data_IF_042482418862
#
_entry.id   IF_042482418862
#
_cell.length_a   1.000
_cell.length_b   1.000
_cell.length_c   1.000
_cell.angle_alpha   90.00
_cell.angle_beta   90.00
_cell.angle_gamma   90.00
#
_symmetry.space_group_name_H-M   'P 1'
#
loop_
_entity.id
_entity.type
_entity.pdbx_description
1 polymer ?
#
# COMPACT_ATOMS: atom_id res chain seq x y z
N UNK A 1 4.80 18.94 -33.73
CA UNK A 1 3.82 17.94 -33.77
C UNK A 1 4.42 17.42 -32.22
N UNK A 2 3.36 17.38 -31.67
CA UNK A 2 3.73 16.44 -30.39
C UNK A 2 3.27 15.44 -30.75
N UNK A 3 4.13 14.21 -30.46
CA UNK A 3 3.94 12.81 -30.40
C UNK A 3 2.57 12.49 -29.05
N UNK A 4 1.57 11.70 -29.84
CA UNK A 4 0.67 11.30 -28.57
C UNK A 4 1.26 10.14 -27.95
N UNK A 5 2.42 10.01 -27.95
CA UNK A 5 3.40 8.90 -26.97
C UNK A 5 4.05 9.45 -25.98
N UNK A 6 3.82 9.06 -24.87
CA UNK A 6 4.63 9.78 -23.32
C UNK A 6 5.56 8.30 -23.42
N UNK A 7 6.76 8.22 -23.92
CA UNK A 7 7.88 7.47 -23.17
C UNK A 7 8.58 7.74 -22.19
N UNK A 8 9.26 6.81 -21.58
CA UNK A 8 9.80 6.75 -19.76
C UNK A 8 9.39 7.36 -19.06
N UNK A 9 8.31 8.38 -19.49
CA UNK A 9 7.63 8.51 -18.25
C UNK A 9 6.21 8.50 -17.34
N UNK A 10 5.61 8.39 -16.46
CA UNK A 10 4.21 7.83 -16.13
C UNK A 10 3.34 8.89 -16.99
N UNK A 11 2.30 8.40 -17.70
CA UNK A 11 1.73 9.05 -18.72
C UNK A 11 0.51 9.93 -17.79
N UNK A 12 0.62 11.18 -17.91
CA UNK A 12 -0.59 12.04 -17.16
C UNK A 12 -2.38 11.68 -17.67
N UNK A 13 -3.00 12.30 -17.47
CA UNK A 13 -4.45 12.30 -18.11
C UNK A 13 -4.93 12.25 -19.26
N UNK A 14 -4.29 12.91 -20.00
CA UNK A 14 -4.55 13.06 -21.09
C UNK A 14 -3.77 12.15 -22.54
N UNK A 15 -3.09 11.59 -21.69
CA UNK A 15 -2.28 10.02 -22.78
C UNK A 15 -2.78 9.14 -22.25
N UNK A 16 -4.17 9.12 -21.26
CA UNK A 16 -4.63 7.61 -21.10
C UNK A 16 -5.74 7.14 -21.87
N UNK A 17 -5.47 6.37 -23.01
CA UNK A 17 -6.03 5.77 -23.95
C UNK A 17 -6.54 4.65 -23.53
N UNK A 18 -8.29 4.11 -23.56
CA UNK A 18 -8.41 3.13 -24.62
C UNK A 18 -8.73 2.17 -23.14
N UNK A 19 -8.31 2.31 -21.68
CA UNK A 19 -8.52 1.35 -20.56
C UNK A 19 -9.72 2.14 -19.34
N UNK A 20 -10.81 2.54 -19.98
CA UNK A 20 -11.88 2.96 -19.13
C UNK A 20 -12.48 2.16 -18.26
N UNK A 21 -12.94 0.79 -19.19
CA UNK A 21 -13.45 -0.49 -18.30
C UNK A 21 -12.76 -1.05 -17.23
N UNK A 22 -11.65 -1.27 -17.44
CA UNK A 22 -10.33 -1.61 -16.64
C UNK A 22 -10.51 -0.48 -15.46
N UNK A 23 -10.30 1.02 -15.79
CA UNK A 23 -10.49 2.06 -14.28
C UNK A 23 -11.50 1.91 -14.15
N UNK A 24 -12.88 1.97 -14.23
CA UNK A 24 -14.01 1.77 -14.05
C UNK A 24 -14.37 0.23 -13.09
N UNK A 25 -13.63 -0.78 -13.43
CA UNK A 25 -13.68 -1.92 -12.86
C UNK A 25 -13.14 -1.48 -10.94
N UNK A 26 -12.08 -0.92 -11.55
CA UNK A 26 -10.72 -0.67 -10.29
C UNK A 26 -11.32 -0.18 -9.44
N UNK A 27 -11.64 1.05 -9.86
CA UNK A 27 -12.20 2.21 -9.02
C UNK A 27 -13.28 2.06 -8.05
N UNK A 28 -14.32 0.64 -9.05
CA UNK A 28 -15.34 0.30 -8.17
C UNK A 28 -15.23 -0.95 -6.84
N UNK A 29 -14.15 -1.48 -7.12
CA UNK A 29 -13.60 -2.26 -5.94
C UNK A 29 -12.91 -1.64 -5.15
N UNK A 30 -11.77 -0.39 -5.30
CA UNK A 30 -11.35 0.50 -4.24
C UNK A 30 -12.72 1.41 -3.25
N UNK A 31 -13.53 1.55 -3.86
CA UNK A 31 -15.14 1.92 -3.57
C UNK A 31 -15.97 0.84 -2.83
N UNK A 32 -15.71 -0.47 -2.98
CA UNK A 32 -16.27 -1.55 -2.04
C UNK A 32 -15.31 -2.25 -1.49
N UNK A 33 -14.16 -1.73 -1.26
CA UNK A 33 -13.16 -2.64 -0.53
C UNK A 33 -13.06 -3.80 -0.68
N UNK A 34 -12.63 -4.05 -2.09
CA UNK A 34 -12.74 -5.30 -2.32
C UNK A 34 -11.08 -5.23 -2.97
N UNK A 35 -10.98 -6.60 -2.07
CA UNK A 35 -9.10 -7.33 -2.68
C UNK A 35 -8.93 -7.39 -3.93
N UNK A 36 -7.83 -6.65 -4.69
CA UNK A 36 -7.61 -6.39 -5.70
C UNK A 36 -6.39 -6.87 -6.52
N UNK A 37 -6.19 -8.24 -7.37
CA UNK A 37 -5.09 -8.51 -7.76
C UNK A 37 -5.07 -7.99 -9.34
N UNK A 38 -3.94 -7.71 -10.22
CA UNK A 38 -3.88 -7.18 -11.18
C UNK A 38 -2.31 -8.23 -11.86
N UNK A 39 -2.58 -9.00 -12.77
CA UNK A 39 -1.37 -9.74 -13.16
C UNK A 39 -1.26 -9.62 -14.44
N UNK A 40 -0.38 -8.74 -14.95
CA UNK A 40 -0.10 -8.31 -16.65
C UNK A 40 1.82 -7.93 -17.20
N UNK A 41 1.68 -8.38 -18.36
CA UNK A 41 3.25 -8.17 -18.75
C UNK A 41 3.94 -6.80 -18.03
N UNK A 42 4.86 -6.95 -18.47
CA UNK A 42 5.92 -5.40 -18.18
C UNK A 42 5.62 -4.58 -19.16
N UNK A 43 5.09 -3.02 -18.61
CA UNK A 43 4.95 -1.77 -20.02
C UNK A 43 4.21 -2.04 -20.07
N UNK A 44 2.90 -3.13 -19.17
CA UNK A 44 1.03 -2.43 -19.18
C UNK A 44 0.42 -1.61 -18.60
N UNK A 45 1.50 -0.65 -18.64
CA UNK A 45 0.56 0.66 -17.67
C UNK A 45 -0.04 0.41 -16.30
N UNK A 46 0.31 -0.99 -15.76
CA UNK A 46 -0.18 -1.26 -14.16
C UNK A 46 -0.24 -0.16 -13.21
N UNK A 47 0.84 0.55 -12.97
CA UNK A 47 1.00 1.63 -12.13
C UNK A 47 0.10 2.79 -12.91
N UNK A 48 0.34 2.83 -13.82
CA UNK A 48 -0.39 4.45 -14.66
C UNK A 48 -2.32 4.04 -14.18
N UNK A 49 -2.90 2.46 -14.57
CA UNK A 49 -4.28 2.19 -14.26
C UNK A 49 -4.57 2.36 -12.93
N UNK A 50 -3.62 1.72 -11.83
CA UNK A 50 -3.88 2.46 -10.42
C UNK A 50 -3.90 3.52 -9.85
N UNK A 51 -3.24 4.05 -10.06
CA UNK A 51 -2.89 5.71 -9.91
C UNK A 51 -4.12 6.83 -10.59
N UNK A 52 -4.23 6.11 -11.91
CA UNK A 52 -5.74 6.75 -12.28
C UNK A 52 -7.04 6.46 -11.49
N UNK A 53 -7.06 5.14 -11.62
CA UNK A 53 -7.96 4.68 -10.69
C UNK A 53 -8.06 4.89 -8.95
N UNK A 54 -6.97 5.51 -8.54
CA UNK A 54 -6.74 5.56 -7.44
C UNK A 54 -7.84 7.24 -7.20
N UNK A 55 -6.89 7.80 -7.99
CA UNK A 55 -7.36 9.27 -8.14
C UNK A 55 -8.68 9.84 -8.14
N UNK A 56 -9.45 8.79 -9.54
CA UNK A 56 -11.17 9.04 -9.30
C UNK A 56 -11.81 8.48 -8.26
N UNK A 57 -11.29 7.09 -7.58
CA UNK A 57 -12.02 6.80 -6.36
C UNK A 57 -11.98 8.27 -4.99
N UNK A 58 -10.63 8.59 -5.05
CA UNK A 58 -10.71 9.37 -3.95
C UNK A 58 -11.83 10.68 -4.16
N UNK A 59 -11.59 11.45 -5.71
CA UNK A 59 -12.51 12.14 -5.35
C UNK A 59 -13.94 11.80 -5.73
N UNK A 60 -14.50 10.99 -5.49
CA UNK A 60 -15.75 9.85 -5.35
C UNK A 60 -16.19 10.00 -3.80
N UNK A 61 -15.06 9.69 -3.42
CA UNK A 61 -15.43 9.15 -1.55
C UNK A 61 -14.07 9.96 -1.11
N UNK A 62 -15.01 11.32 -0.06
CA UNK A 62 -14.28 11.51 0.78
C UNK A 62 -13.19 11.02 1.72
N UNK A 63 -14.35 10.33 2.45
CA UNK A 63 -13.31 8.80 4.05
C UNK A 63 -13.00 8.07 2.86
N UNK A 64 -12.23 7.69 1.64
CA UNK A 64 -11.27 7.03 1.37
C UNK A 64 -9.87 7.44 1.01
N UNK A 65 -9.04 6.94 1.48
CA UNK A 65 -7.72 7.29 1.28
C UNK A 65 -7.18 6.18 1.03
N UNK A 66 -5.64 6.22 -0.22
CA UNK A 66 -5.03 4.96 -0.74
C UNK A 66 -3.60 5.67 -0.40
N UNK A 67 -3.60 4.78 -0.50
CA UNK A 67 -1.55 4.30 -0.09
C UNK A 67 -1.22 3.35 -1.40
N UNK A 68 0.36 3.94 -1.47
CA UNK A 68 0.67 3.32 -2.34
C UNK A 68 2.41 2.40 -2.07
N UNK A 69 2.65 2.03 -2.11
CA UNK A 69 3.84 1.06 -1.96
C UNK A 69 4.41 0.49 -3.11
N UNK A 70 6.24 0.72 -3.03
CA UNK A 70 6.19 0.26 -4.15
C UNK A 70 8.07 -0.79 -3.36
N UNK A 71 7.82 -1.78 -3.90
CA UNK A 71 8.20 -2.59 -3.18
C UNK A 71 9.92 -3.11 -3.64
N UNK A 72 10.42 -2.78 -5.31
CA UNK A 72 11.17 -2.91 -6.15
C UNK A 72 12.12 -3.27 -5.35
N UNK A 73 12.74 -1.97 -4.03
CA UNK A 73 13.43 -2.10 -3.75
C UNK A 73 13.99 -2.58 -2.55
N UNK A 74 12.29 -3.12 -2.03
CA UNK A 74 12.86 -3.41 -0.70
C UNK A 74 13.08 -5.40 -0.77
N UNK A 75 14.12 -5.99 0.42
CA UNK A 75 14.75 -6.76 0.25
C UNK A 75 14.30 -7.59 1.76
N UNK A 76 13.78 -7.04 2.79
CA UNK A 76 13.53 -7.87 4.04
C UNK A 76 11.83 -7.32 4.72
N UNK A 77 11.33 -8.37 5.29
CA UNK A 77 10.40 -7.90 6.37
C UNK A 77 10.40 -6.50 6.62
N UNK A 78 11.42 -6.15 7.06
CA UNK A 78 11.80 -5.13 8.13
C UNK A 78 11.78 -3.60 7.60
N UNK A 79 12.02 -3.84 6.25
CA UNK A 79 11.86 -2.68 5.28
C UNK A 79 11.02 -2.74 4.59
N UNK A 80 9.79 -3.34 4.78
CA UNK A 80 8.43 -3.55 3.98
C UNK A 80 7.92 -2.85 5.54
N UNK A 81 7.59 -3.90 6.29
CA UNK A 81 7.16 -2.81 7.98
C UNK A 81 7.18 -1.17 7.92
N UNK A 82 9.27 -1.02 7.39
CA UNK A 82 8.93 0.40 7.55
C UNK A 82 8.52 1.63 6.55
N UNK A 83 8.16 0.72 5.15
CA UNK A 83 7.78 1.42 4.27
C UNK A 83 5.98 1.50 4.89
N UNK A 84 5.42 0.51 4.83
CA UNK A 84 4.09 0.03 5.00
C UNK A 84 3.65 0.97 6.16
N UNK A 85 4.26 1.04 7.26
CA UNK A 85 3.94 1.96 8.43
C UNK A 85 4.22 4.06 7.79
N UNK A 86 5.23 4.09 6.75
CA UNK A 86 5.27 5.62 7.24
C UNK A 86 4.55 6.08 5.83
N UNK A 87 3.87 4.90 4.93
CA UNK A 87 2.95 5.65 3.91
C UNK A 87 1.75 5.49 4.43
N UNK A 88 1.31 4.81 5.08
CA UNK A 88 0.01 4.56 5.88
C UNK A 88 -0.01 5.65 6.67
N UNK A 89 1.01 6.09 7.67
CA UNK A 89 1.01 7.41 8.34
C UNK A 89 0.77 8.43 7.24
N UNK A 90 1.15 8.93 6.37
CA UNK A 90 1.53 9.83 5.56
C UNK A 90 -0.12 10.50 4.92
N UNK A 91 -0.78 9.23 4.05
CA UNK A 91 -1.80 8.88 4.20
C UNK A 91 -2.77 9.60 4.50
N UNK A 92 -3.33 9.07 6.01
CA UNK A 92 -4.11 9.40 7.16
C UNK A 92 -3.95 10.44 7.81
N UNK A 93 -2.41 11.26 7.55
CA UNK A 93 -2.57 12.77 8.31
C UNK A 93 -3.19 13.62 7.09
N UNK A 94 -4.21 14.42 7.31
CA UNK A 94 -4.66 15.84 6.83
C UNK A 94 -3.81 17.06 6.65
N UNK A 95 -2.58 17.32 7.51
CA UNK A 95 -1.74 18.49 7.07
C UNK A 95 -0.51 18.33 8.18
N UNK A 96 0.54 18.98 7.84
CA UNK A 96 1.89 19.00 8.34
C UNK A 96 1.92 19.01 9.99
N UNK A 97 1.72 20.30 10.04
CA UNK A 97 1.97 20.97 11.56
C UNK A 97 1.26 20.34 12.23
N UNK A 98 -0.81 19.63 12.29
CA UNK A 98 -1.36 18.67 12.91
C UNK A 98 -0.37 17.42 13.15
N UNK A 99 -0.14 16.85 11.61
CA UNK A 99 0.72 15.67 11.88
C UNK A 99 2.00 15.17 12.81
N UNK A 100 2.21 16.28 13.04
CA UNK A 100 3.46 15.52 14.39
C UNK A 100 3.47 15.80 15.59
N UNK A 101 2.13 16.62 15.83
CA UNK A 101 2.36 16.90 17.47
C UNK A 101 0.93 16.05 17.74
N UNK A 102 -0.27 15.68 16.58
CA UNK A 102 -1.45 14.51 16.71
C UNK A 102 -1.26 13.23 16.37
N UNK A 103 -0.19 13.01 15.90
CA UNK A 103 -0.07 11.80 15.45
C UNK A 103 1.17 11.17 16.23
N UNK A 104 1.90 11.56 16.38
CA UNK A 104 2.41 10.93 18.11
C UNK A 104 1.32 10.84 19.29
N UNK A 105 0.90 11.43 19.89
CA UNK A 105 -0.02 11.02 20.77
C UNK A 105 -0.84 10.18 19.90
N UNK A 106 -1.51 10.61 19.17
CA UNK A 106 -2.52 9.08 18.32
C UNK A 106 -1.70 7.61 17.86
N UNK A 107 -0.47 7.46 17.68
CA UNK A 107 0.54 6.40 17.66
C UNK A 107 0.47 5.69 18.98
N UNK A 108 0.61 6.51 19.95
CA UNK A 108 1.26 6.14 21.22
C UNK A 108 -0.24 5.47 21.77
N UNK A 109 -1.17 5.65 21.40
CA UNK A 109 -2.50 5.35 21.82
C UNK A 109 -2.95 4.03 20.70
N UNK A 110 -2.46 3.72 19.70
CA UNK A 110 -2.70 2.51 18.46
C UNK A 110 -1.79 1.89 18.95
N UNK A 111 -0.51 2.01 19.27
CA UNK A 111 0.81 0.91 19.37
C UNK A 111 1.48 1.63 20.85
N UNK A 112 1.30 1.23 21.96
CA UNK A 112 1.81 2.32 23.14
C UNK A 112 3.32 1.31 23.24
N UNK A 113 3.93 0.52 22.49
CA UNK A 113 5.08 -0.13 22.37
C UNK A 113 5.54 0.46 21.82
N UNK A 114 5.86 0.87 20.50
CA UNK A 114 6.35 1.74 19.73
C UNK A 114 6.78 3.47 20.13
N UNK A 115 8.24 3.90 20.00
CA UNK A 115 8.57 5.34 20.17
C UNK A 115 8.85 5.80 18.29
N UNK A 116 8.58 6.85 18.36
CA UNK A 116 8.33 7.65 17.40
C UNK A 116 8.77 8.65 17.89
N UNK A 117 10.49 9.09 17.00
CA UNK A 117 11.00 9.83 16.91
C UNK A 117 10.73 11.00 15.65
N UNK A 118 10.63 11.91 15.35
CA UNK A 118 10.81 13.15 14.12
C UNK A 118 12.18 13.34 14.20
N UNK A 119 12.70 12.49 12.73
CA UNK A 119 14.01 13.00 12.37
C UNK A 119 13.65 14.64 11.74
N UNK A 120 14.68 15.29 12.23
CA UNK A 120 14.48 16.46 12.39
C UNK A 120 15.13 16.92 10.73
N UNK A 121 15.86 16.12 10.00
CA UNK A 121 16.91 16.76 9.09
C UNK A 121 16.30 15.57 7.93
N UNK A 122 15.50 15.10 7.91
CA UNK A 122 14.24 14.39 6.61
C UNK A 122 13.27 15.25 6.63
N UNK A 123 12.77 15.62 5.28
CA UNK A 123 11.03 15.76 5.12
C UNK A 123 9.78 13.99 4.99
N UNK A 124 9.72 13.90 6.42
CA UNK A 124 8.51 12.73 6.48
C UNK A 124 9.64 11.46 6.65
N UNK A 125 10.33 11.53 7.71
CA UNK A 125 10.37 9.82 7.96
C UNK A 125 10.16 9.77 9.33
N UNK A 126 8.98 8.91 10.09
CA UNK A 126 9.50 8.79 11.60
C UNK A 126 10.32 8.06 11.45
N UNK A 127 11.25 8.21 12.27
CA UNK A 127 12.27 7.01 12.98
C UNK A 127 11.90 5.89 13.88
N UNK A 128 11.12 5.11 13.58
CA UNK A 128 10.50 4.08 14.62
C UNK A 128 11.75 3.53 14.68
N UNK A 129 11.97 3.22 16.05
CA UNK A 129 13.17 2.38 16.38
C UNK A 129 13.51 1.21 16.19
N UNK A 130 14.73 0.72 15.55
CA UNK A 130 14.70 -0.68 14.93
C UNK A 130 14.53 -1.48 15.78
N UNK A 131 14.53 -1.73 17.13
CA UNK A 131 13.84 -2.84 18.01
C UNK A 131 13.06 -3.06 17.82
N UNK A 132 12.08 -2.12 18.27
CA UNK A 132 10.54 -2.29 18.24
C UNK A 132 9.91 -2.46 17.20
N UNK A 133 10.17 -1.92 15.84
CA UNK A 133 9.39 -2.43 15.02
C UNK A 133 9.72 -4.61 14.56
N UNK A 134 10.54 -5.05 14.78
CA UNK A 134 11.33 -6.23 14.98
C UNK A 134 10.19 -6.78 16.23
N UNK A 135 9.95 -6.12 17.28
CA UNK A 135 9.34 -6.66 18.23
C UNK A 135 7.76 -7.10 18.07
N UNK A 136 7.34 -5.54 17.41
CA UNK A 136 5.74 -5.98 17.01
C UNK A 136 4.86 -5.71 15.95
N UNK A 137 5.42 -6.88 15.04
CA UNK A 137 5.09 -6.93 13.43
C UNK A 137 3.45 -6.79 13.07
N UNK A 138 2.69 -7.60 13.93
CA UNK A 138 2.01 -7.27 14.22
C UNK A 138 1.18 -6.01 14.13
N UNK A 139 1.82 -5.46 14.93
CA UNK A 139 0.81 -4.07 14.96
C UNK A 139 0.81 -3.21 14.10
N UNK A 140 2.45 -3.37 13.18
CA UNK A 140 2.36 -2.61 11.79
C UNK A 140 1.51 -2.73 10.70
N UNK A 141 1.05 -4.50 10.97
CA UNK A 141 0.00 -5.31 9.81
C UNK A 141 -1.29 -4.40 10.06
N UNK A 142 -1.61 -4.46 11.23
CA UNK A 142 -2.87 -3.59 11.56
C UNK A 142 -3.00 -2.42 11.69
N UNK A 143 -1.90 -1.15 11.51
CA UNK A 143 -2.02 0.17 11.26
C UNK A 143 -3.12 0.81 10.52
N UNK A 144 -3.07 0.24 9.41
CA UNK A 144 -3.55 1.13 8.36
C UNK A 144 -5.43 0.79 8.80
N UNK A 145 -5.83 -0.55 9.43
CA UNK A 145 -7.00 -1.33 9.88
C UNK A 145 -7.88 -0.23 11.25
N UNK A 146 -6.52 0.01 11.84
CA UNK A 146 -6.79 0.45 13.57
C UNK A 146 -6.72 1.94 13.06
N UNK A 147 -6.12 2.53 12.61
CA UNK A 147 -6.48 4.18 12.03
C UNK A 147 -7.71 4.03 11.02
N UNK A 148 -8.01 3.18 10.40
CA UNK A 148 -9.53 3.13 9.62
C UNK A 148 -10.70 3.21 10.39
N UNK A 149 -10.37 2.58 11.38
CA UNK A 149 -11.57 2.13 12.69
C UNK A 149 -11.73 3.28 13.50
N UNK A 150 -11.01 3.75 13.41
CA UNK A 150 -10.57 4.69 14.47
C UNK A 150 -10.96 6.08 14.10
N UNK A 151 -10.77 6.66 13.05
CA UNK A 151 -11.05 7.62 12.27
C UNK A 151 -12.61 7.73 11.18
N UNK A 152 -12.80 6.59 11.52
CA UNK A 152 -13.94 5.84 10.17
C UNK A 152 -13.47 6.31 8.82
N UNK A 153 -12.94 5.83 8.27
CA UNK A 153 -11.80 6.16 7.05
C UNK A 153 -11.98 4.43 6.34
N UNK A 154 -12.01 4.40 5.04
CA UNK A 154 -11.78 3.19 4.09
C UNK A 154 -10.25 3.67 3.29
N UNK A 155 -9.54 2.40 3.77
CA UNK A 155 -8.00 2.54 3.28
C UNK A 155 -7.82 1.46 2.20
N UNK A 156 -7.31 2.09 1.03
CA UNK A 156 -6.84 0.91 0.09
C UNK A 156 -5.11 0.77 0.12
N UNK A 157 -4.79 -0.11 0.35
CA UNK A 157 -3.63 -0.45 -0.07
C UNK A 157 -2.94 -0.90 -1.36
N UNK A 158 -2.31 -0.08 -2.04
CA UNK A 158 -1.87 -0.69 -3.47
C UNK A 158 -0.44 -0.70 -2.99
N UNK A 159 0.41 -1.95 -3.78
CA UNK A 159 1.33 -2.27 -3.25
C UNK A 159 1.92 -2.76 -4.73
N UNK A 160 2.75 -2.11 -5.51
CA UNK A 160 3.57 -2.72 -6.73
C UNK A 160 5.03 -3.14 -6.52
N UNK A 161 5.04 -4.08 -7.99
CA UNK A 161 6.16 -5.51 -7.71
C UNK A 161 6.05 -6.11 -6.60
N UNK A 162 4.63 -6.59 -6.34
CA UNK A 162 4.20 -7.80 -4.88
C UNK A 162 5.12 -9.38 -4.92
N UNK A 163 5.29 -9.63 -6.26
CA UNK A 163 6.24 -10.17 -6.41
C UNK A 163 7.53 -10.68 -5.49
N UNK A 164 8.36 -9.38 -5.56
CA UNK A 164 9.11 -9.56 -4.80
C UNK A 164 9.40 -9.71 -3.22
N UNK A 165 8.36 -9.92 -2.47
CA UNK A 165 8.14 -10.47 -1.42
C UNK A 165 8.69 -12.29 -1.44
N UNK A 166 8.83 -12.57 -2.73
CA UNK A 166 9.52 -13.70 -2.59
C UNK A 166 10.89 -13.99 -2.95
N UNK A 167 11.38 -12.87 -2.52
CA UNK A 167 12.77 -12.86 -1.84
C UNK A 167 13.64 -12.06 -1.04
N UNK A 168 12.53 -12.16 0.29
CA UNK A 168 12.94 -12.49 1.29
C UNK A 168 13.05 -13.54 2.10
N UNK A 169 14.25 -13.46 3.24
CA UNK A 169 14.43 -14.38 3.65
C UNK A 169 13.44 -15.70 3.94
N UNK A 170 12.04 -15.37 4.31
CA UNK A 170 11.18 -16.75 4.54
C UNK A 170 10.03 -16.22 3.71
N UNK A 171 10.17 -15.92 2.63
CA UNK A 171 9.09 -15.76 1.78
C UNK A 171 6.86 -16.55 2.02
N UNK A 172 7.57 -17.57 2.63
CA UNK A 172 6.28 -18.41 2.78
C UNK A 172 5.59 -18.59 4.24
N UNK A 173 6.55 -17.52 4.75
CA UNK A 173 6.07 -17.31 6.62
C UNK A 173 5.78 -16.13 6.88
N UNK A 174 6.41 -14.86 5.44
CA UNK A 174 5.55 -13.53 5.54
C UNK A 174 4.52 -13.54 5.09
N UNK A 175 4.19 -14.30 3.97
CA UNK A 175 3.09 -14.24 3.14
C UNK A 175 1.85 -14.98 3.97
N UNK A 176 2.05 -16.15 4.69
CA UNK A 176 1.21 -16.64 5.41
C UNK A 176 0.82 -15.57 6.89
N UNK A 177 2.05 -14.74 6.96
CA UNK A 177 2.22 -13.81 7.88
C UNK A 177 0.78 -12.50 7.81
N UNK A 178 0.86 -11.86 6.41
CA UNK A 178 0.38 -10.95 6.06
C UNK A 178 -1.33 -11.54 5.68
N UNK A 179 -1.53 -12.62 5.09
CA UNK A 179 -2.58 -13.25 4.72
C UNK A 179 -3.64 -13.12 6.50
N UNK A 180 -2.93 -13.55 7.58
CA UNK A 180 -3.44 -13.90 8.83
C UNK A 180 -4.47 -12.55 9.51
N UNK A 181 -3.15 -11.79 8.49
CA UNK A 181 -3.98 -10.40 9.23
C UNK A 181 -5.11 -9.80 8.10
N UNK A 182 -4.69 -9.47 6.68
CA UNK A 182 -5.30 -9.00 6.27
C UNK A 182 -6.83 -9.34 5.44
N UNK A 183 -7.06 -11.06 6.33
CA UNK A 183 -8.64 -11.54 6.21
C UNK A 183 -9.27 -11.12 7.34
N UNK A 184 -8.60 -10.44 8.04
CA UNK A 184 -9.36 -9.85 9.55
C UNK A 184 -9.75 -8.45 8.99
N UNK A 185 -9.25 -7.79 8.25
CA UNK A 185 -9.53 -6.31 8.05
C UNK A 185 -11.17 -5.88 7.67
N UNK A 186 -11.84 -5.18 7.66
CA UNK A 186 -13.07 -4.49 7.21
C UNK A 186 -12.82 -3.09 6.63
N UNK A 187 -11.99 -2.36 7.29
CA UNK A 187 -11.78 -1.03 6.74
C UNK A 187 -10.68 -0.82 5.84
N UNK A 188 -9.93 -1.69 5.48
CA UNK A 188 -8.66 -1.80 4.91
C UNK A 188 -9.25 -3.21 3.60
N UNK A 189 -8.32 -2.70 2.21
CA UNK A 189 -8.87 -3.42 1.49
C UNK A 189 -7.43 -3.32 0.43
N UNK A 190 -6.60 -4.45 -0.27
CA UNK A 190 -5.36 -4.32 -0.72
C UNK A 190 -5.91 -4.82 -2.03
N UNK A 191 -4.49 -3.87 -3.14
CA UNK A 191 -4.51 -4.61 -4.66
C UNK A 191 -3.00 -4.44 -4.89
N UNK A 192 -2.47 -5.48 -4.95
CA UNK A 192 -1.74 -6.26 -5.53
C UNK A 192 -1.60 -6.52 -7.30
N UNK A 193 -0.26 -5.44 -7.54
CA UNK A 193 0.40 -6.54 -8.43
C UNK A 193 1.73 -6.06 -8.91
N UNK A 194 1.70 -6.55 -10.05
CA UNK A 194 4.08 -6.43 -10.49
C UNK A 194 3.35 -7.51 -11.86
N UNK A 195 5.04 -7.15 -12.59
CA UNK A 195 5.39 -7.27 -13.82
C UNK A 195 5.86 -8.84 -13.63
N UNK A 196 6.34 -9.40 -12.81
CA UNK A 196 6.93 -10.74 -13.40
C UNK A 196 5.30 -12.16 -12.77
N UNK A 197 4.53 -11.99 -13.81
CA UNK A 197 3.82 -12.83 -13.67
C UNK A 197 3.80 -14.21 -13.23
N UNK A 198 4.21 -15.15 -13.44
CA UNK A 198 4.85 -16.18 -13.09
C UNK A 198 5.20 -16.44 -11.72
N UNK A 199 5.86 -15.38 -10.44
CA UNK A 199 6.37 -15.36 -9.46
C UNK A 199 5.00 -14.76 -8.56
N UNK A 200 4.26 -14.07 -8.99
CA UNK A 200 2.56 -13.84 -8.98
C UNK A 200 1.77 -15.16 -8.80
N UNK A 201 1.66 -15.50 -9.86
CA UNK A 201 1.14 -16.97 -10.06
C UNK A 201 1.42 -17.77 -8.86
N UNK A 202 2.73 -17.69 -8.52
CA UNK A 202 3.15 -18.99 -7.48
C UNK A 202 3.06 -18.27 -6.32
N UNK A 203 2.81 -17.09 -5.78
CA UNK A 203 2.47 -16.34 -4.85
C UNK A 203 1.00 -16.91 -4.40
N UNK A 204 -0.07 -16.66 -5.27
CA UNK A 204 -1.34 -17.07 -5.32
C UNK A 204 -2.00 -18.26 -5.91
N UNK A 205 -1.18 -19.10 -6.47
CA UNK A 205 -1.53 -20.11 -7.35
C UNK A 205 -0.95 -21.43 -6.01
N UNK A 206 0.42 -21.42 -5.34
CA UNK A 206 0.36 -22.63 -4.52
C UNK A 206 -0.92 -23.23 -3.58
N UNK A 207 -1.37 -24.30 -3.74
CA UNK A 207 -2.37 -24.15 -2.78
C UNK A 207 -1.94 -24.62 -1.32
N UNK A 208 -1.19 -24.74 -1.00
CA UNK A 208 0.13 -24.06 0.59
C UNK A 208 -0.10 -22.81 0.77
N UNK A 209 -0.44 -22.04 0.47
CA UNK A 209 -0.80 -21.23 0.48
C UNK A 209 -1.57 -20.28 0.21
N UNK A 210 -3.00 -20.55 0.17
CA UNK A 210 -4.27 -19.91 -0.50
C UNK A 210 -3.83 -17.98 -0.17
N UNK A 211 -3.80 -17.07 -1.06
CA UNK A 211 -4.82 -15.46 -0.74
C UNK A 211 -6.03 -15.80 -0.69
#
# INVERSE_FOLDING_TARGET
>A
MNTPFVYGKLPEEIDFTNRAKEIARLKNNFNSLVNTIIISPRRWGKTSLVKQASRLAVKESKNLKIVHLDIFNIRSEYEFYLLLANEVLKAASSGWDEMVKNTRHFLKQLIPQISFSPDMQSKVSFSIGWEELQKHPDDILNLAENIALKKDLNIIICIDEFQNIALFDQPDAFQRKLRSHWQTHQKTAYCLYGSKQQMLLDVFSNYAMPF
#
